data_IF_469871327474
#
_entry.id   IF_469871327474
#
_cell.length_a   1.000
_cell.length_b   1.000
_cell.length_c   1.000
_cell.angle_alpha   90.00
_cell.angle_beta   90.00
_cell.angle_gamma   90.00
#
_symmetry.space_group_name_H-M   'P 1'
#
loop_
_entity.id
_entity.type
_entity.pdbx_description
1 polymer ?
#
# COMPACT_ATOMS: atom_id res chain seq x y z
N UNK A 1 24.89 -9.65 10.81
CA UNK A 1 23.46 -9.17 10.76
C UNK A 1 22.33 -10.36 10.45
N UNK A 2 21.51 -9.81 11.40
CA UNK A 2 20.11 -10.92 11.50
C UNK A 2 19.48 -10.76 10.19
N UNK A 3 19.39 -11.76 9.37
CA UNK A 3 18.95 -11.67 7.84
C UNK A 3 17.18 -11.49 8.75
N UNK A 4 16.42 -10.35 7.90
CA UNK A 4 14.89 -10.59 8.31
C UNK A 4 14.04 -11.78 7.53
N UNK A 5 12.91 -11.92 8.99
CA UNK A 5 12.13 -12.46 8.71
C UNK A 5 10.78 -11.93 8.42
N UNK A 6 10.45 -11.72 7.12
CA UNK A 6 9.23 -11.08 6.65
C UNK A 6 8.23 -11.42 6.84
N UNK A 7 8.01 -12.85 7.09
CA UNK A 7 7.16 -13.61 7.73
C UNK A 7 6.45 -13.36 8.96
N UNK A 8 7.43 -13.36 9.99
CA UNK A 8 7.35 -12.39 11.08
C UNK A 8 6.85 -11.07 11.06
N UNK A 9 7.18 -10.54 10.32
CA UNK A 9 6.61 -8.78 10.35
C UNK A 9 5.60 -9.10 10.04
N UNK A 10 5.39 -9.57 8.71
CA UNK A 10 3.53 -9.82 8.27
C UNK A 10 2.77 -10.19 9.84
N UNK A 11 3.20 -11.34 9.87
CA UNK A 11 2.46 -12.06 11.16
C UNK A 11 2.08 -10.98 12.27
N UNK A 12 3.37 -10.23 12.38
CA UNK A 12 2.74 -9.03 13.44
C UNK A 12 2.20 -8.02 13.27
N UNK A 13 2.14 -7.60 11.85
CA UNK A 13 0.97 -6.79 11.29
C UNK A 13 -0.50 -7.31 11.09
N UNK A 14 -0.84 -8.54 10.97
CA UNK A 14 -1.37 -9.19 10.70
C UNK A 14 -2.10 -9.13 12.21
N UNK A 15 -1.89 -9.67 13.14
CA UNK A 15 -1.84 -9.13 14.84
C UNK A 15 -2.20 -7.72 15.43
N UNK A 16 -2.09 -6.95 14.52
CA UNK A 16 -2.33 -5.25 15.10
C UNK A 16 -0.71 -5.49 16.06
N UNK A 17 -0.03 -5.90 15.99
CA UNK A 17 1.23 -5.85 17.09
C UNK A 17 2.06 -4.92 17.10
N UNK A 18 2.03 -3.86 17.11
CA UNK A 18 3.53 -2.91 17.21
C UNK A 18 4.40 -3.00 17.23
N UNK A 19 4.52 -3.32 19.22
CA UNK A 19 6.01 -3.95 19.48
C UNK A 19 6.80 -5.05 18.81
N UNK A 20 5.86 -5.89 18.27
CA UNK A 20 6.51 -6.99 17.37
C UNK A 20 7.08 -7.08 16.26
N UNK A 21 6.50 -5.85 15.32
CA UNK A 21 6.64 -5.57 14.57
C UNK A 21 8.12 -4.92 14.41
N UNK A 22 8.04 -3.81 15.76
CA UNK A 22 8.66 -3.03 15.48
C UNK A 22 10.72 -4.24 15.85
N UNK A 23 10.41 -5.13 16.98
CA UNK A 23 11.31 -6.05 17.76
C UNK A 23 11.73 -6.81 15.92
N UNK A 24 10.59 -7.49 15.08
CA UNK A 24 11.57 -7.96 13.91
C UNK A 24 11.90 -7.17 12.97
N UNK A 25 11.09 -6.26 12.36
CA UNK A 25 11.98 -4.99 11.40
C UNK A 25 13.19 -4.42 11.57
N UNK A 26 13.08 -3.36 12.56
CA UNK A 26 14.57 -2.62 12.89
C UNK A 26 15.67 -3.14 13.04
N UNK A 27 15.84 -4.26 13.48
CA UNK A 27 17.17 -4.92 14.32
C UNK A 27 17.61 -5.72 12.54
N UNK A 28 17.16 -5.54 11.48
CA UNK A 28 17.39 -6.49 10.38
C UNK A 28 17.01 -5.53 8.93
N UNK A 29 15.92 -4.74 8.73
CA UNK A 29 15.38 -3.60 7.99
C UNK A 29 15.49 -2.51 8.77
N UNK A 30 16.48 -1.76 8.88
CA UNK A 30 16.34 0.20 8.98
C UNK A 30 14.90 0.98 8.49
N UNK A 31 14.65 1.62 8.98
CA UNK A 31 13.51 2.90 8.06
C UNK A 31 14.32 3.21 6.80
N UNK A 32 13.56 3.79 5.79
CA UNK A 32 13.83 4.18 4.73
C UNK A 32 14.09 2.93 3.82
N UNK A 33 14.66 1.50 4.05
CA UNK A 33 14.77 0.09 3.74
C UNK A 33 13.15 -0.77 2.94
N UNK A 34 13.86 -1.14 2.03
CA UNK A 34 12.27 -2.09 1.53
C UNK A 34 12.34 -3.43 2.53
N UNK A 35 10.84 -3.47 2.53
CA UNK A 35 9.85 -4.22 3.21
C UNK A 35 8.98 -5.43 2.67
N UNK A 36 9.52 -6.45 1.61
CA UNK A 36 9.21 -7.30 0.61
C UNK A 36 8.05 -8.03 1.26
N UNK A 37 6.78 -8.20 1.39
CA UNK A 37 6.19 -9.31 1.77
C UNK A 37 5.52 -10.35 0.50
N UNK A 38 5.70 -11.77 0.34
CA UNK A 38 5.19 -12.43 -1.07
C UNK A 38 4.52 -13.26 -0.59
N UNK A 39 3.44 -13.45 -1.13
CA UNK A 39 1.81 -14.67 -0.98
C UNK A 39 1.70 -14.69 0.63
N UNK A 40 1.66 -13.30 1.15
CA UNK A 40 1.30 -12.66 2.30
C UNK A 40 -0.11 -12.47 2.21
N UNK A 41 -1.04 -12.95 3.66
CA UNK A 41 -2.73 -12.24 3.19
C UNK A 41 -2.73 -11.29 4.31
N UNK A 42 -3.24 -10.60 4.30
CA UNK A 42 -3.37 -9.10 4.66
C UNK A 42 -4.77 -8.83 4.65
N UNK A 43 -6.05 -9.41 3.91
CA UNK A 43 -7.56 -9.39 4.28
C UNK A 43 -7.91 -8.95 5.76
N UNK A 44 -8.50 -7.22 5.58
CA UNK A 44 -9.01 -7.02 6.83
C UNK A 44 -8.04 -6.10 7.67
N UNK A 45 -6.84 -6.55 7.74
CA UNK A 45 -5.88 -5.71 8.21
C UNK A 45 -6.11 -4.37 8.85
N UNK A 46 -5.88 -3.74 9.99
CA UNK A 46 -5.63 -2.14 9.99
C UNK A 46 -4.66 -2.13 9.86
N UNK A 47 -3.93 -1.23 9.18
CA UNK A 47 -2.55 -0.43 9.26
C UNK A 47 -2.22 0.54 9.82
N UNK A 48 -3.34 1.09 10.40
CA UNK A 48 -3.00 2.45 11.33
C UNK A 48 -1.72 2.81 12.20
N UNK A 49 -1.21 1.14 12.88
CA UNK A 49 -0.02 1.46 13.63
C UNK A 49 1.60 1.37 12.88
N UNK A 50 1.39 1.02 11.65
CA UNK A 50 2.04 0.72 10.59
C UNK A 50 2.58 1.46 9.07
N UNK A 51 3.80 2.76 9.63
CA UNK A 51 4.13 3.43 8.26
C UNK A 51 4.77 2.28 7.00
N UNK A 52 3.98 2.88 5.92
CA UNK A 52 4.01 1.59 4.97
C UNK A 52 4.87 1.65 3.55
N UNK A 53 5.46 3.37 3.87
CA UNK A 53 6.79 3.74 3.57
C UNK A 53 7.70 2.53 2.99
N UNK A 54 8.17 2.07 1.63
CA UNK A 54 8.81 1.28 0.95
C UNK A 54 8.55 -0.13 0.90
N UNK A 55 6.85 -0.42 1.69
CA UNK A 55 6.90 -1.63 1.74
C UNK A 55 6.46 -2.21 0.37
N UNK A 56 6.50 -3.49 -0.17
CA UNK A 56 6.20 -4.38 -1.37
C UNK A 56 5.37 -5.50 -1.10
N UNK A 57 4.47 -4.97 -1.67
CA UNK A 57 3.12 -6.20 -1.96
C UNK A 57 3.72 -7.25 -2.89
N UNK A 58 4.25 -8.38 -2.75
CA UNK A 58 4.05 -9.05 -4.16
C UNK A 58 2.88 -10.38 -4.41
N UNK A 59 2.15 -10.66 -5.34
CA UNK A 59 1.55 -11.68 -4.79
C UNK A 59 0.34 -11.88 -2.95
N UNK A 60 0.32 -10.66 -2.91
CA UNK A 60 -0.70 -10.65 -1.64
C UNK A 60 -2.01 -10.16 -2.24
N UNK A 61 -2.56 -10.92 -0.62
CA UNK A 61 -4.63 -10.21 -0.85
C UNK A 61 -4.44 -9.18 0.38
N UNK A 62 -4.97 -8.44 0.15
CA UNK A 62 -5.34 -7.52 1.07
C UNK A 62 -6.72 -6.61 0.61
N UNK A 63 -7.43 -7.91 0.42
CA UNK A 63 -9.27 -6.74 0.49
C UNK A 63 -9.58 -6.96 1.53
N UNK A 64 -10.22 -5.84 1.22
CA UNK A 64 -10.98 -4.89 2.94
C UNK A 64 -9.92 -4.24 3.62
N UNK A 65 -8.63 -4.14 3.54
CA UNK A 65 -7.56 -3.58 4.35
C UNK A 65 -8.26 -1.94 4.44
N UNK A 66 -7.53 -1.71 5.34
CA UNK A 66 -7.68 -0.13 5.93
C UNK A 66 -6.80 0.58 6.20
N UNK A 67 -6.53 1.77 6.40
CA UNK A 67 -5.24 3.12 6.55
C UNK A 67 -4.24 2.87 6.41
N UNK A 68 -4.31 2.45 5.06
CA UNK A 68 -3.26 2.17 3.79
C UNK A 68 -1.94 3.53 3.69
N UNK A 69 -1.23 4.00 4.60
CA UNK A 69 -0.37 5.49 4.12
C UNK A 69 1.09 5.14 3.89
N UNK A 70 1.71 6.28 3.50
CA UNK A 70 2.66 6.00 3.22
C UNK A 70 3.86 6.39 1.73
N UNK A 71 5.16 6.77 1.49
CA UNK A 71 5.50 7.21 0.47
C UNK A 71 7.09 6.44 -0.12
N UNK A 72 6.98 6.09 -1.14
CA UNK A 72 6.34 5.11 -2.09
C UNK A 72 5.83 3.68 -1.70
N UNK A 73 4.64 3.08 -2.06
CA UNK A 73 4.07 1.77 -1.57
C UNK A 73 3.69 0.56 -3.08
N UNK A 74 4.67 -0.43 -3.02
CA UNK A 74 4.46 -1.08 -4.30
C UNK A 74 3.48 -2.49 -4.27
N UNK A 75 2.62 -2.47 -5.23
CA UNK A 75 1.81 -3.61 -4.96
C UNK A 75 1.90 -4.22 -6.73
N UNK A 76 2.17 -5.64 -6.80
CA UNK A 76 2.28 -6.56 -7.31
C UNK A 76 1.42 -7.51 -7.99
N UNK A 77 0.90 -8.36 -8.79
CA UNK A 77 0.07 -9.28 -9.03
C UNK A 77 -0.43 -9.89 -7.37
N UNK A 78 -1.32 -8.58 -6.79
CA UNK A 78 -1.57 -8.56 -5.35
C UNK A 78 -3.25 -8.39 -5.41
N UNK A 79 -4.29 -8.84 -5.05
CA UNK A 79 -5.39 -8.57 -4.92
C UNK A 79 -5.80 -7.11 -3.54
N UNK A 80 -6.21 -6.35 -3.73
CA UNK A 80 -6.47 -4.77 -2.79
C UNK A 80 -8.10 -4.37 -3.23
N UNK A 81 -8.44 -5.24 -3.38
CA UNK A 81 -10.28 -4.72 -3.54
C UNK A 81 -10.98 -4.30 -2.10
N UNK A 82 -12.04 -3.81 -2.40
CA UNK A 82 -12.47 -3.04 -1.01
C UNK A 82 -11.44 -2.50 -0.22
N UNK A 83 -10.30 -2.21 -0.33
CA UNK A 83 -9.26 -1.20 1.11
C UNK A 83 -10.39 -0.10 0.68
N UNK A 84 -10.01 0.42 1.71
CA UNK A 84 -10.41 2.02 2.51
C UNK A 84 -9.12 2.64 2.46
N UNK A 85 -9.28 3.48 1.86
CA UNK A 85 -8.43 4.83 1.59
C UNK A 85 -8.79 6.32 1.92
N UNK A 86 -9.82 6.21 2.61
CA UNK A 86 -10.71 7.75 3.12
C UNK A 86 -9.84 8.28 3.52
N UNK A 87 -9.32 9.51 3.35
CA UNK A 87 -8.65 10.59 4.23
C UNK A 87 -7.16 10.09 3.85
N UNK A 88 -6.71 8.79 3.21
CA UNK A 88 -5.58 8.40 2.89
C UNK A 88 -4.79 9.52 1.95
N UNK A 89 -3.46 9.35 2.53
CA UNK A 89 -2.22 10.21 1.50
C UNK A 89 -1.31 9.71 1.48
N UNK A 90 -1.04 8.75 0.28
CA UNK A 90 -0.24 7.59 -0.05
C UNK A 90 0.38 8.00 -1.64
N UNK A 91 1.56 7.33 -2.01
CA UNK A 91 1.93 7.24 -3.02
C UNK A 91 2.40 5.92 -3.72
N UNK A 92 1.32 5.46 -4.78
CA UNK A 92 1.56 3.96 -5.23
C UNK A 92 2.01 4.09 -6.26
N UNK A 93 2.54 2.52 -6.00
CA UNK A 93 2.81 2.09 -7.54
C UNK A 93 2.58 0.58 -7.81
N UNK A 94 1.44 0.17 -8.65
CA UNK A 94 0.82 -0.54 -9.09
C UNK A 94 1.35 -1.27 -9.66
N UNK A 95 1.08 -2.67 -10.20
CA UNK A 95 1.10 -3.43 -11.39
C UNK A 95 0.60 -4.64 -11.49
N UNK A 96 -0.30 -5.09 -12.15
CA UNK A 96 -1.18 -6.28 -12.37
C UNK A 96 -2.10 -6.23 -11.06
N UNK A 97 -2.46 -5.27 -10.57
CA UNK A 97 -3.57 -5.46 -9.46
C UNK A 97 -5.11 -5.24 -9.95
N UNK A 98 -5.81 -5.73 -8.67
CA UNK A 98 -7.49 -5.79 -8.40
C UNK A 98 -7.67 -4.76 -7.47
N UNK A 99 -8.29 -3.71 -7.78
CA UNK A 99 -9.16 -2.49 -6.90
C UNK A 99 -9.63 -2.31 -6.95
N UNK A 100 -10.80 -3.07 -7.27
CA UNK A 100 -12.36 -2.80 -7.48
C UNK A 100 -12.99 -3.02 -6.04
N UNK A 101 -13.74 -1.53 -6.09
CA UNK A 101 -14.50 -1.93 -4.91
C UNK A 101 -13.79 -0.85 -3.88
N UNK A 102 -12.86 -0.36 -4.02
CA UNK A 102 -12.04 0.54 -3.63
C UNK A 102 -12.53 2.00 -2.75
N UNK A 103 -12.58 2.70 -1.43
CA UNK A 103 -13.39 3.17 -1.08
C UNK A 103 -12.30 4.28 -0.98
N UNK A 104 -12.70 5.72 -1.12
CA UNK A 104 -11.92 6.74 -0.94
C UNK A 104 -12.80 8.31 -0.79
N UNK A 105 -12.18 9.24 -0.49
CA UNK A 105 -13.39 10.46 -0.75
C UNK A 105 -12.34 11.53 -1.18
N UNK A 106 -13.15 12.97 -0.48
CA UNK A 106 -12.24 14.30 -1.37
C UNK A 106 -10.98 14.40 -0.56
N UNK A 107 -11.00 13.69 0.49
CA UNK A 107 -9.32 14.34 1.36
C UNK A 107 -8.32 12.92 1.16
N UNK A 108 -8.64 12.09 -0.11
CA UNK A 108 -7.90 10.72 -0.55
C UNK A 108 -7.13 11.35 -1.47
N UNK A 109 -5.49 11.64 -0.93
CA UNK A 109 -4.90 11.95 -1.75
C UNK A 109 -3.62 10.80 -2.59
N UNK A 110 -3.35 10.81 -4.11
CA UNK A 110 -2.64 10.15 -4.60
C UNK A 110 -1.32 10.52 -5.74
N UNK A 111 -1.32 11.99 -5.28
CA UNK A 111 -0.16 12.86 -6.03
C UNK A 111 0.02 13.84 -4.78
N UNK A 112 1.11 14.28 -5.09
CA UNK A 112 2.27 14.97 -3.51
C UNK A 112 2.63 16.14 -5.15
N UNK A 113 2.42 18.03 -4.37
CA UNK A 113 2.89 18.88 -5.20
C UNK A 113 2.08 19.25 -6.36
N UNK A 114 2.42 20.13 -7.14
CA UNK A 114 1.85 20.55 -8.27
C UNK A 114 2.70 20.57 -9.60
N UNK A 115 2.27 20.83 -10.98
CA UNK A 115 3.36 20.82 -12.14
C UNK A 115 3.77 19.81 -12.43
N UNK A 116 4.93 20.08 -12.89
CA UNK A 116 6.10 18.94 -13.54
C UNK A 116 6.83 18.58 -12.82
N UNK A 117 6.55 18.70 -11.36
CA UNK A 117 7.93 18.29 -10.14
C UNK A 117 6.45 17.28 -8.69
N UNK A 118 5.49 17.28 -9.23
CA UNK A 118 4.24 16.36 -8.81
C UNK A 118 4.91 14.77 -8.57
N UNK A 119 4.93 14.41 -7.64
CA UNK A 119 5.20 13.04 -7.47
C UNK A 119 3.39 12.44 -7.61
N UNK A 120 3.38 11.18 -8.62
CA UNK A 120 2.00 10.91 -8.73
C UNK A 120 2.16 9.51 -8.34
N UNK A 121 1.26 8.67 -7.61
CA UNK A 121 1.29 7.01 -8.02
C UNK A 121 1.12 7.08 -9.55
N UNK A 122 0.96 5.55 -9.50
CA UNK A 122 1.30 5.05 -10.93
C UNK A 122 0.02 3.11 -10.73
N UNK A 123 -0.35 3.55 -11.85
CA UNK A 123 -1.54 2.01 -11.19
C UNK A 123 -0.92 1.65 -13.20
N UNK A 124 -0.75 0.24 -13.23
CA UNK A 124 -0.50 -0.25 -14.59
C UNK A 124 -0.94 -1.94 -14.23
N UNK A 125 -1.81 -1.70 -15.65
CA UNK A 125 -2.15 -3.21 -15.94
C UNK A 125 -3.39 -3.46 -14.43
N UNK A 126 -4.07 -2.67 -13.83
CA UNK A 126 -4.42 -2.52 -12.94
C UNK A 126 -6.14 -2.49 -13.07
N UNK A 127 -6.83 -3.62 -12.17
CA UNK A 127 -8.39 -3.51 -12.37
C UNK A 127 -9.28 -2.53 -11.22
N UNK A 128 -9.91 -1.60 -12.18
CA UNK A 128 -10.46 -0.61 -11.43
C UNK A 128 -12.08 -0.21 -12.03
N UNK A 129 -12.53 0.06 -10.97
CA UNK A 129 -14.33 0.86 -10.98
C UNK A 129 -14.23 2.04 -12.28
N UNK A 130 -14.79 2.34 -12.99
CA UNK A 130 -14.74 3.24 -13.53
C UNK A 130 -15.19 4.82 -12.45
N UNK A 131 -15.48 4.73 -11.56
CA UNK A 131 -15.35 6.00 -11.28
C UNK A 131 -14.09 6.23 -9.75
N UNK A 132 -13.71 4.72 -9.86
CA UNK A 132 -11.72 5.02 -8.62
C UNK A 132 -11.04 5.36 -10.52
N UNK A 133 -11.01 4.83 -11.29
CA UNK A 133 -10.10 5.46 -12.67
C UNK A 133 -10.54 6.92 -13.13
N UNK A 134 -11.60 7.62 -13.02
CA UNK A 134 -11.98 9.14 -13.35
C UNK A 134 -10.93 9.45 -12.32
N UNK A 135 -11.83 8.77 -10.70
CA UNK A 135 -11.03 10.35 -9.35
C UNK A 135 -9.47 9.80 -9.67
N UNK A 136 -8.89 9.13 -10.05
CA UNK A 136 -7.60 9.25 -10.01
C UNK A 136 -7.33 10.10 -11.55
N UNK A 137 -7.62 9.74 -12.39
CA UNK A 137 -6.96 10.93 -13.37
C UNK A 137 -7.28 12.22 -13.49
N UNK A 138 -8.74 12.56 -13.01
CA UNK A 138 -9.09 14.02 -11.85
C UNK A 138 -7.39 14.36 -11.34
N UNK A 139 -6.73 13.39 -10.30
CA UNK A 139 -5.83 14.11 -9.68
C UNK A 139 -4.44 14.17 -10.30
N UNK A 140 -4.38 13.56 -11.50
CA UNK A 140 -3.11 13.78 -12.19
C UNK A 140 -2.14 11.98 -11.79
N UNK A 141 -3.28 11.21 -11.65
CA UNK A 141 -2.61 9.20 -11.43
C UNK A 141 -2.37 9.24 -12.69
N UNK A 142 -1.12 8.42 -12.88
CA UNK A 142 -0.85 7.45 -14.20
C UNK A 142 -1.50 6.24 -14.00
N UNK A 143 -2.20 6.12 -14.97
CA UNK A 143 -3.41 4.81 -15.03
C UNK A 143 -2.86 4.77 -16.52
N UNK A 144 -2.67 3.16 -16.75
CA UNK A 144 -1.86 2.27 -17.76
C UNK A 144 -2.90 0.96 -17.80
#
# INVERSE_FOLDING_TARGET
MKKADNHKIAAAIRAGNLPAYQRQRYPAIPDGEIVRFTSEDFSNVDFDKFAMGFFVFDNCLLDGAQYIYGQPIYFKNSSVRDVDFRSAAAIIKAENCDFRGMKYDDETKFVYGSGKLAVRSRFVNCQLDDKAREFLLRQGVEVG
#
